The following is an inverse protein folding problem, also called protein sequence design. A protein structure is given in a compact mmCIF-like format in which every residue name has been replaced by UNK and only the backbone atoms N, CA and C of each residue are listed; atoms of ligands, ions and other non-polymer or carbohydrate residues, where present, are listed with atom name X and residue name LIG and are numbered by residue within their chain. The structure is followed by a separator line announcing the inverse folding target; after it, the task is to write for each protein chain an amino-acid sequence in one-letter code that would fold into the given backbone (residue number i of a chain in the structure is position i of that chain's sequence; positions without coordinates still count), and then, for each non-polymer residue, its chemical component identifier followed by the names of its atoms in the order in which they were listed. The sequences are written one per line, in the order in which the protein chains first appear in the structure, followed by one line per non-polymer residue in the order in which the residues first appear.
data_IF_253034354996
#
_entry.id   IF_253034354996
#
_cell.length_a   1.000
_cell.length_b   1.000
_cell.length_c   1.000
_cell.angle_alpha   90.00
_cell.angle_beta   90.00
_cell.angle_gamma   90.00
#
_symmetry.space_group_name_H-M   'P 1'
#
loop_
_entity.id
_entity.type
_entity.pdbx_description
1 polymer ?
#
# COMPACT_ATOMS: atom_id res chain seq x y z
N UNK A 1 25.38 2.16 -8.69
CA UNK A 1 24.57 1.31 -7.31
C UNK A 1 25.81 0.59 -6.21
N UNK A 2 25.96 0.65 -5.36
CA UNK A 2 26.02 0.00 -4.17
C UNK A 2 25.46 -1.44 -4.62
N UNK A 3 26.02 -2.83 -4.25
CA UNK A 3 25.82 -3.87 -4.33
C UNK A 3 25.39 -4.75 -2.42
N UNK A 4 23.96 -4.71 -2.86
CA UNK A 4 23.18 -5.72 -1.75
C UNK A 4 23.68 -7.00 -2.10
N UNK A 5 24.35 -7.29 -0.37
CA UNK A 5 24.64 -8.85 0.02
C UNK A 5 23.96 -9.04 1.36
N UNK A 6 24.31 -10.25 1.89
CA UNK A 6 24.33 -10.74 3.66
C UNK A 6 25.50 -9.81 3.88
N UNK A 7 24.67 -9.00 5.47
CA UNK A 7 25.14 -8.50 6.31
C UNK A 7 25.28 -7.00 6.13
N UNK A 8 24.88 -6.57 4.53
CA UNK A 8 24.85 -5.04 4.35
C UNK A 8 23.67 -4.10 5.03
N UNK A 9 23.44 -3.20 4.95
CA UNK A 9 22.54 -2.62 6.16
C UNK A 9 22.26 -1.18 5.28
N UNK A 10 21.16 -0.71 5.69
CA UNK A 10 20.95 0.74 5.69
C UNK A 10 19.69 1.13 4.48
N UNK A 11 18.82 2.42 3.88
CA UNK A 11 17.66 2.71 3.45
C UNK A 11 18.01 2.07 2.47
N UNK A 12 19.01 1.64 0.99
CA UNK A 12 19.10 0.66 0.25
C UNK A 12 18.60 -0.78 0.39
N UNK A 13 19.13 -1.13 1.10
CA UNK A 13 18.35 -2.94 1.59
C UNK A 13 16.86 -2.52 2.05
N UNK A 14 16.48 -1.66 2.90
CA UNK A 14 15.02 -1.55 2.99
C UNK A 14 14.54 -1.22 1.70
N UNK A 15 14.93 -0.39 1.14
CA UNK A 15 14.06 -0.24 -0.71
C UNK A 15 14.34 -1.90 -0.84
N UNK A 16 15.50 -2.37 -1.20
CA UNK A 16 15.30 -4.05 -1.73
C UNK A 16 14.75 -4.86 -1.13
N UNK A 17 14.22 -4.59 0.18
CA UNK A 17 13.48 -5.41 1.36
C UNK A 17 11.51 -5.70 0.52
N UNK A 18 11.53 -4.10 0.48
CA UNK A 18 10.16 -3.52 0.22
C UNK A 18 9.94 -4.35 -1.19
N UNK A 19 10.79 -3.84 -1.95
CA UNK A 19 10.27 -4.50 -3.88
C UNK A 19 10.53 -5.81 -3.51
N UNK A 20 11.14 -6.72 -3.13
CA UNK A 20 11.11 -8.14 -2.97
C UNK A 20 9.64 -8.81 -2.74
N UNK A 21 9.09 -7.83 -1.54
CA UNK A 21 7.63 -8.53 -0.69
C UNK A 21 6.95 -7.90 -1.49
N UNK A 22 6.62 -6.62 -2.44
CA UNK A 22 5.53 -5.97 -3.48
C UNK A 22 5.51 -7.23 -4.54
N UNK A 23 6.77 -7.96 -5.16
CA UNK A 23 7.09 -8.95 -5.79
C UNK A 23 6.66 -9.97 -5.35
N UNK A 24 6.15 -10.39 -4.27
CA UNK A 24 5.91 -11.66 -3.46
C UNK A 24 6.77 -12.19 -3.24
N UNK A 25 8.10 -12.27 -3.66
CA UNK A 25 9.15 -12.92 -3.09
C UNK A 25 9.86 -13.01 -1.95
N UNK A 26 9.50 -12.46 -1.09
CA UNK A 26 10.38 -11.79 0.88
C UNK A 26 9.00 -11.38 1.34
N UNK A 27 9.19 -12.36 2.35
CA UNK A 27 8.03 -12.32 3.53
C UNK A 27 8.38 -12.24 5.10
N UNK A 28 9.73 -11.85 5.58
CA UNK A 28 10.52 -11.22 6.45
C UNK A 28 10.37 -9.80 6.80
N UNK A 29 10.65 -8.79 7.80
CA UNK A 29 10.46 -7.82 8.19
C UNK A 29 11.04 -7.00 7.56
N UNK A 30 10.69 -6.19 7.03
CA UNK A 30 11.78 -4.22 6.54
C UNK A 30 12.30 -4.51 7.55
N UNK A 31 13.30 -4.97 7.78
CA UNK A 31 14.75 -4.61 9.28
C UNK A 31 16.00 -3.14 8.96
N UNK A 32 15.96 -3.43 7.13
CA UNK A 32 16.82 -2.74 6.70
C UNK A 32 17.99 -3.55 7.34
N UNK A 33 18.25 -4.61 6.94
CA UNK A 33 19.33 -5.94 7.12
C UNK A 33 19.09 -6.56 6.32
N UNK A 34 20.46 -7.01 5.33
CA UNK A 34 20.10 -8.04 4.25
C UNK A 34 21.04 -9.43 5.16
N UNK A 35 19.56 -10.18 5.68
CA UNK A 35 19.90 -11.32 6.61
C UNK A 35 19.71 -11.96 5.02
N UNK A 36 19.38 -13.48 5.86
CA UNK A 36 19.20 -14.37 4.69
C UNK A 36 17.85 -14.40 4.31
N UNK A 37 16.90 -14.29 5.08
CA UNK A 37 15.52 -14.11 4.19
C UNK A 37 15.29 -13.26 3.53
N UNK A 38 16.32 -11.78 3.03
CA UNK A 38 16.49 -10.87 2.04
C UNK A 38 17.23 -11.72 0.78
N UNK A 39 18.17 -12.81 1.06
CA UNK A 39 19.26 -13.72 0.40
C UNK A 39 18.50 -14.19 -0.30
N UNK A 40 17.54 -14.98 0.25
CA UNK A 40 16.32 -16.12 0.09
C UNK A 40 15.26 -15.20 -0.99
N UNK A 41 14.68 -14.14 -1.05
CA UNK A 41 14.14 -13.22 -1.63
C UNK A 41 14.72 -12.87 -2.79
N UNK A 42 16.45 -12.39 -2.66
CA UNK A 42 17.08 -12.52 -3.36
C UNK A 42 17.25 -13.18 -5.03
N UNK A 43 17.51 -14.74 -4.26
CA UNK A 43 17.95 -15.47 -5.08
C UNK A 43 16.25 -16.13 -5.86
N UNK A 44 15.23 -15.59 -5.25
CA UNK A 44 13.77 -16.21 -5.58
C UNK A 44 13.92 -15.08 -6.83
N UNK A 45 13.92 -13.78 -6.89
CA UNK A 45 13.80 -12.75 -7.85
C UNK A 45 14.79 -13.23 -8.94
N UNK A 46 15.97 -13.39 -8.70
CA UNK A 46 17.00 -14.01 -9.78
C UNK A 46 16.65 -14.99 -10.46
N UNK A 47 16.09 -16.03 -9.77
CA UNK A 47 15.27 -17.42 -10.80
C UNK A 47 14.47 -16.95 -11.30
N UNK A 48 13.29 -16.10 -10.87
CA UNK A 48 12.40 -15.73 -11.83
C UNK A 48 12.48 -14.74 -13.42
N UNK A 49 13.45 -13.97 -13.05
CA UNK A 49 14.34 -13.32 -14.04
C UNK A 49 15.56 -14.07 -15.09
N UNK A 50 15.57 -15.37 -14.76
CA UNK A 50 16.97 -16.01 -15.54
C UNK A 50 18.45 -15.57 -15.38
N UNK A 51 18.69 -15.24 -13.68
CA UNK A 51 19.60 -14.40 -13.36
C UNK A 51 20.35 -15.81 -12.78
N UNK A 52 21.68 -15.44 -12.23
CA UNK A 52 22.73 -15.90 -11.53
C UNK A 52 22.11 -15.72 -10.04
N UNK A 53 21.55 -16.83 -9.75
CA UNK A 53 20.41 -17.20 -7.93
C UNK A 53 22.04 -17.45 -7.13
N UNK A 54 23.29 -15.62 -6.97
CA UNK A 54 24.09 -15.80 -5.97
C UNK A 54 23.20 -15.20 -4.87
N UNK A 55 21.55 -14.71 -4.57
CA UNK A 55 21.36 -14.23 -3.64
C UNK A 55 22.17 -12.67 -3.21
N UNK A 56 22.71 -12.19 -4.48
CA UNK A 56 23.44 -11.04 -4.43
C UNK A 56 22.87 -9.77 -5.18
N UNK A 57 22.24 -8.56 -4.49
CA UNK A 57 21.88 -7.37 -5.25
C UNK A 57 23.29 -6.87 -6.17
N UNK A 58 23.15 -7.40 -7.18
CA UNK A 58 24.73 -6.73 -7.83
C UNK A 58 24.28 -5.95 -8.79
N UNK A 59 24.95 -5.39 -10.03
CA UNK A 59 24.37 -4.60 -10.91
C UNK A 59 23.82 -5.47 -11.94
N UNK A 60 23.31 -6.68 -12.37
CA UNK A 60 22.27 -7.35 -13.27
C UNK A 60 21.42 -7.24 -12.57
N UNK A 61 20.95 -7.57 -10.92
CA UNK A 61 20.25 -8.00 -10.38
C UNK A 61 19.36 -6.89 -10.12
N UNK A 62 19.97 -5.37 -9.90
CA UNK A 62 19.54 -4.13 -9.96
C UNK A 62 19.20 -3.76 -10.73
N UNK A 63 19.49 -3.81 -11.86
CA UNK A 63 19.57 -3.27 -13.29
C UNK A 63 18.05 -4.21 -13.96
N UNK A 64 17.63 -5.53 -14.08
CA UNK A 64 16.76 -6.24 -13.94
C UNK A 64 15.18 -5.66 -12.99
N UNK A 65 15.86 -5.31 -11.89
CA UNK A 65 14.72 -4.87 -10.98
C UNK A 65 14.15 -3.49 -11.23
N UNK A 66 15.14 -2.59 -11.90
CA UNK A 66 14.83 -1.26 -12.15
C UNK A 66 13.76 -1.76 -13.27
N UNK A 67 14.30 -2.46 -14.20
CA UNK A 67 12.89 -2.73 -15.39
C UNK A 67 11.26 -3.27 -15.11
N UNK A 68 11.64 -3.69 -13.76
CA UNK A 68 10.33 -3.80 -13.70
C UNK A 68 9.51 -3.51 -12.12
N UNK A 69 10.30 -2.40 -11.79
CA UNK A 69 9.76 -1.70 -10.72
C UNK A 69 10.80 -0.76 -9.70
N UNK A 70 11.75 -1.40 -9.16
CA UNK A 70 12.55 -0.89 -8.36
C UNK A 70 12.94 0.49 -8.61
N UNK A 71 13.14 1.13 -7.63
CA UNK A 71 13.88 2.49 -7.78
C UNK A 71 14.93 2.43 -6.73
N UNK A 72 16.17 2.81 -7.38
CA UNK A 72 17.13 2.93 -5.88
C UNK A 72 17.22 4.10 -5.48
N UNK A 73 17.12 4.88 -6.44
CA UNK A 73 17.11 6.93 -6.19
C UNK A 73 15.94 7.12 -5.75
N UNK A 74 15.56 8.52 -5.19
CA UNK A 74 14.64 9.29 -5.40
C UNK A 74 14.64 10.30 -6.40
N UNK A 75 15.43 10.30 -7.25
CA UNK A 75 15.74 11.35 -8.57
C UNK A 75 14.93 10.77 -9.49
N UNK A 76 14.96 9.37 -9.81
CA UNK A 76 14.23 8.46 -10.99
C UNK A 76 12.64 8.75 -10.78
N UNK A 77 12.19 8.64 -9.39
CA UNK A 77 10.67 9.42 -9.16
C UNK A 77 10.58 10.80 -9.72
N UNK A 78 11.08 11.61 -10.14
CA UNK A 78 11.14 13.39 -10.26
C UNK A 78 11.02 13.19 -11.64
N UNK A 79 11.14 12.25 -13.05
CA UNK A 79 11.32 12.44 -14.38
C UNK A 79 9.40 11.56 -14.62
N UNK A 80 9.00 11.53 -14.18
CA UNK A 80 7.40 10.99 -14.59
C UNK A 80 6.38 12.50 -14.61
N UNK A 81 6.63 12.49 -16.18
CA UNK A 81 5.22 13.85 -16.80
C UNK A 81 4.24 13.22 -15.73
N UNK A 82 3.50 14.58 -15.43
CA UNK A 82 2.19 14.63 -14.74
C UNK A 82 1.19 14.25 -15.38
N UNK A 83 1.11 13.82 -16.84
CA UNK A 83 0.35 12.94 -17.79
C UNK A 83 0.44 11.36 -17.04
N UNK A 84 1.29 10.64 -16.71
CA UNK A 84 2.37 9.75 -16.46
C UNK A 84 2.26 9.30 -15.03
N UNK A 85 1.95 10.30 -13.75
CA UNK A 85 1.83 10.76 -12.53
C UNK A 85 1.15 11.55 -12.20
N UNK A 86 -0.38 11.48 -11.58
CA UNK A 86 -1.31 12.28 -11.10
C UNK A 86 -0.35 13.11 -10.18
N UNK A 87 -0.76 14.39 -10.31
CA UNK A 87 -0.20 15.61 -9.40
C UNK A 87 -1.22 15.40 -7.99
N UNK A 88 -0.63 15.78 -6.45
CA UNK A 88 -0.93 15.23 -5.40
C UNK A 88 -2.45 16.78 -5.81
N UNK A 89 -3.47 16.46 -4.41
CA UNK A 89 -4.04 17.09 -4.64
C UNK A 89 -4.46 18.53 -4.02
N UNK A 90 -4.97 19.40 -3.81
CA UNK A 90 -4.52 20.91 -2.73
C UNK A 90 -4.69 20.49 -1.39
N UNK A 91 -4.86 19.33 -0.79
CA UNK A 91 -5.04 18.88 0.42
C UNK A 91 -3.91 17.58 1.01
N UNK A 92 -3.60 17.77 1.76
CA UNK A 92 -3.07 16.51 2.86
C UNK A 92 -3.57 15.82 3.30
N UNK A 93 -2.80 14.50 4.16
CA UNK A 93 -3.44 13.19 4.62
C UNK A 93 -4.04 13.64 5.98
N UNK A 94 -4.69 13.00 6.83
CA UNK A 94 -5.13 13.17 7.52
C UNK A 94 -4.21 12.63 8.72
N UNK A 95 -3.67 13.61 9.72
CA UNK A 95 -2.66 13.28 10.66
C UNK A 95 -3.38 12.65 11.82
N UNK A 96 -2.67 12.06 12.67
CA UNK A 96 -3.22 11.18 13.53
C UNK A 96 -4.73 12.10 14.69
N UNK A 97 -4.31 13.27 14.75
CA UNK A 97 -5.11 13.74 15.43
C UNK A 97 -6.53 14.21 14.85
N UNK A 98 -6.41 14.89 13.49
CA UNK A 98 -7.43 15.12 12.68
C UNK A 98 -8.27 14.12 12.61
N UNK A 99 -7.62 12.67 12.56
CA UNK A 99 -8.41 11.59 12.12
C UNK A 99 -9.25 10.96 13.47
N UNK A 100 -8.69 11.17 14.45
CA UNK A 100 -9.47 10.82 15.76
C UNK A 100 -10.30 11.85 16.03
N UNK A 101 -9.79 13.43 15.51
CA UNK A 101 -11.24 14.93 15.50
C UNK A 101 -12.23 14.53 14.89
N UNK A 102 -11.80 13.78 13.62
CA UNK A 102 -13.05 13.31 12.34
C UNK A 102 -13.63 11.90 12.94
N UNK A 103 -13.14 11.01 12.94
CA UNK A 103 -13.93 9.68 13.17
C UNK A 103 -14.33 9.05 14.60
N UNK A 104 -13.55 10.23 15.51
CA UNK A 104 -13.52 9.58 16.66
C UNK A 104 -12.67 8.87 17.07
N UNK A 105 -12.37 8.91 18.64
CA UNK A 105 -10.89 8.03 19.61
C UNK A 105 -11.95 7.19 19.88
N UNK A 106 -10.87 6.18 20.71
CA UNK A 106 -10.83 5.17 21.16
C UNK A 106 -9.94 4.33 22.03
N UNK A 107 -10.17 3.83 22.93
CA UNK A 107 -9.02 2.78 23.61
C UNK A 107 -8.59 1.65 23.23
N UNK A 108 -7.45 1.32 22.90
CA UNK A 108 -7.14 -0.32 22.21
C UNK A 108 -6.01 -0.38 23.38
N UNK A 109 -5.61 -1.46 23.04
CA UNK A 109 -4.34 -2.41 23.87
C UNK A 109 -3.80 -2.88 22.41
N UNK A 110 -2.12 -2.80 22.92
CA UNK A 110 -1.37 -3.59 21.31
C UNK A 110 -1.87 -5.26 21.32
N UNK A 111 -1.98 -5.91 20.53
CA UNK A 111 -2.90 -7.15 20.98
C UNK A 111 -1.74 -7.96 18.99
N UNK A 112 -0.40 -7.74 19.07
CA UNK A 112 0.46 -8.55 18.32
C UNK A 112 0.23 -9.86 17.91
N UNK A 113 -0.23 -10.48 16.53
CA UNK A 113 -0.30 -11.59 16.11
C UNK A 113 0.68 -12.03 15.04
N UNK A 114 0.48 -13.23 14.72
CA UNK A 114 1.62 -14.00 14.11
C UNK A 114 1.54 -13.25 12.05
N UNK A 115 2.22 -12.13 11.78
CA UNK A 115 2.24 -11.86 10.54
C UNK A 115 1.78 -10.41 10.36
N UNK A 116 1.19 -9.84 11.89
CA UNK A 116 1.16 -8.46 12.20
C UNK A 116 1.51 -8.00 13.66
N UNK A 117 2.32 -7.46 13.80
CA UNK A 117 3.21 -7.35 15.07
C UNK A 117 2.68 -6.08 15.43
N UNK A 118 2.25 -5.32 14.65
CA UNK A 118 1.18 -4.15 14.44
C UNK A 118 0.02 -4.23 15.11
N UNK A 119 -0.46 -5.42 15.23
CA UNK A 119 -1.76 -5.65 15.48
C UNK A 119 -2.35 -5.03 16.81
N UNK A 120 -4.07 -4.46 17.09
CA UNK A 120 -4.19 -3.35 18.31
C UNK A 120 -5.96 -4.24 18.88
N UNK A 121 -6.01 -4.33 19.35
CA UNK A 121 -7.85 -4.62 20.37
C UNK A 121 -8.51 -3.38 20.42
N UNK A 122 -9.42 -3.25 19.73
CA UNK A 122 -10.16 -1.82 20.14
C UNK A 122 -11.09 -2.39 20.94
N UNK A 123 -11.45 -1.33 21.97
CA UNK A 123 -11.86 -1.48 22.93
C UNK A 123 -13.34 -0.51 23.24
N UNK A 124 -14.31 -1.22 24.08
CA UNK A 124 -15.67 -0.11 24.19
C UNK A 124 -16.64 -0.44 23.04
N UNK A 125 -17.76 0.41 22.90
CA UNK A 125 -18.44 0.44 21.69
C UNK A 125 -18.09 1.16 20.31
N UNK A 126 -16.87 1.77 20.18
CA UNK A 126 -16.53 2.40 19.00
C UNK A 126 -17.06 1.97 17.63
N UNK A 127 -16.71 0.14 17.79
CA UNK A 127 -16.19 -0.27 16.41
C UNK A 127 -18.07 -0.49 15.90
N UNK A 128 -18.95 -0.94 17.16
CA UNK A 128 -20.10 -1.29 16.63
C UNK A 128 -21.21 -0.07 16.50
N UNK A 129 -20.42 1.26 16.78
CA UNK A 129 -20.64 2.08 16.38
C UNK A 129 -20.65 3.23 15.34
N UNK A 130 -19.32 2.60 14.76
CA UNK A 130 -18.77 3.29 13.35
C UNK A 130 -18.37 2.81 12.75
N UNK A 131 -18.12 1.45 12.71
CA UNK A 131 -17.77 0.55 11.42
C UNK A 131 -18.57 -0.14 11.31
N UNK A 132 -19.50 -0.68 9.46
CA UNK A 132 -20.23 -0.81 9.26
C UNK A 132 -19.78 -1.52 7.87
N UNK A 133 -20.51 -2.58 7.54
CA UNK A 133 -20.15 -2.89 6.23
C UNK A 133 -21.21 -2.80 5.12
N UNK A 134 -20.03 -2.51 4.03
CA UNK A 134 -20.97 -1.72 2.95
C UNK A 134 -20.77 -3.30 1.62
N UNK A 135 -21.81 -3.09 0.64
CA UNK A 135 -21.91 -3.73 -0.68
C UNK A 135 -20.90 -3.00 -1.76
N UNK A 136 -19.84 -2.98 -2.35
CA UNK A 136 -19.56 -2.61 -3.10
C UNK A 136 -19.82 -3.35 -4.47
N UNK A 137 -20.42 -3.57 -5.42
CA UNK A 137 -21.18 -4.32 -6.13
C UNK A 137 -19.73 -5.02 -7.74
N UNK A 138 -18.96 -3.70 -7.54
CA UNK A 138 -17.85 -3.34 -8.31
C UNK A 138 -16.47 -4.53 -7.80
N UNK A 139 -16.63 -4.98 -6.44
CA UNK A 139 -15.72 -5.90 -6.05
C UNK A 139 -15.71 -6.89 -6.17
N UNK A 140 -16.95 -7.03 -6.65
CA UNK A 140 -17.64 -8.66 -6.87
C UNK A 140 -16.66 -8.85 -8.05
N UNK A 141 -16.01 -10.53 -7.61
CA UNK A 141 -15.25 -11.40 -8.06
C UNK A 141 -13.93 -10.28 -7.98
N UNK A 142 -13.68 -9.85 -7.65
CA UNK A 142 -12.05 -8.70 -6.95
C UNK A 142 -11.13 -9.71 -6.38
N UNK A 143 -10.39 -10.19 -6.78
CA UNK A 143 -9.30 -10.99 -5.82
C UNK A 143 -8.77 -10.80 -5.15
N UNK A 144 -9.25 -11.06 -3.34
CA UNK A 144 -8.79 -10.75 -2.08
C UNK A 144 -10.28 -9.75 -1.72
N UNK A 145 -11.24 -9.81 -2.24
CA UNK A 145 -12.60 -8.65 -1.47
C UNK A 145 -13.83 -9.79 -1.59
N UNK A 146 -14.03 -9.67 -0.18
CA UNK A 146 -14.68 -10.48 0.07
C UNK A 146 -16.21 -11.31 -0.58
N UNK A 147 -16.80 -12.25 -0.24
CA UNK A 147 -18.06 -12.70 -1.44
C UNK A 147 -18.93 -11.55 -1.70
N UNK A 148 -19.37 -11.39 -2.56
CA UNK A 148 -20.15 -10.62 -2.81
C UNK A 148 -19.72 -8.60 -2.81
N UNK A 149 -18.63 -8.37 -2.74
CA UNK A 149 -18.17 -7.01 -2.78
C UNK A 149 -18.08 -6.91 -1.47
N UNK A 150 -18.18 -7.31 -0.22
CA UNK A 150 -18.31 -6.56 0.80
C UNK A 150 -17.14 -5.88 1.79
N UNK A 151 -17.12 -4.82 2.34
CA UNK A 151 -15.79 -4.07 2.91
C UNK A 151 -16.48 -3.27 4.24
N UNK A 152 -15.64 -4.05 4.98
CA UNK A 152 -15.93 -2.90 6.42
C UNK A 152 -15.02 -0.97 5.77
N UNK A 153 -15.84 -0.26 6.31
CA UNK A 153 -15.96 1.22 6.63
C UNK A 153 -16.27 1.84 8.08
N UNK A 154 -15.68 2.89 8.30
CA UNK A 154 -16.36 3.99 8.90
C UNK A 154 -17.21 4.43 8.48
N UNK A 155 -18.64 4.81 9.05
CA UNK A 155 -20.23 5.10 9.09
C UNK A 155 -20.01 6.45 7.43
N UNK A 156 -19.02 7.10 8.05
CA UNK A 156 -18.94 8.74 7.07
C UNK A 156 -18.02 7.91 5.45
N UNK A 157 -17.66 7.24 5.71
CA UNK A 157 -16.73 6.92 4.57
C UNK A 157 -16.98 6.41 3.59
N UNK A 158 -17.31 5.08 4.37
CA UNK A 158 -18.28 4.09 3.25
C UNK A 158 -19.23 4.94 2.07
N UNK A 159 -20.08 5.19 2.27
CA UNK A 159 -20.71 6.35 1.11
C UNK A 159 -20.37 6.89 0.13
N UNK A 160 -19.29 7.42 1.13
CA UNK A 160 -17.81 7.90 -0.09
C UNK A 160 -17.02 6.98 -1.26
N UNK A 161 -17.05 5.99 -0.45
CA UNK A 161 -16.69 4.87 -1.19
C UNK A 161 -17.53 4.10 -1.92
N UNK A 162 -18.63 4.07 -1.82
CA UNK A 162 -19.70 3.80 -3.09
C UNK A 162 -19.49 4.54 -4.04
N UNK A 163 -19.72 5.64 -3.69
CA UNK A 163 -19.47 6.93 -4.66
C UNK A 163 -18.20 7.17 -5.42
N UNK A 164 -17.12 6.82 -4.75
CA UNK A 164 -15.55 6.36 -5.65
C UNK A 164 -15.79 5.50 -6.51
N UNK A 165 -16.30 4.29 -6.36
CA UNK A 165 -16.19 2.57 -6.72
C UNK A 165 -17.67 3.29 -8.21
N UNK A 166 -18.20 3.99 -7.95
CA UNK A 166 -19.48 4.35 -8.83
C UNK A 166 -18.59 4.81 -10.29
N UNK A 167 -18.27 6.14 -9.47
CA UNK A 167 -17.18 7.13 -10.66
C UNK A 167 -15.90 6.78 -10.94
N UNK A 168 -15.40 5.74 -10.82
CA UNK A 168 -14.81 4.86 -11.18
C UNK A 168 -15.15 3.95 -12.51
N UNK A 169 -16.17 3.54 -11.95
CA UNK A 169 -17.21 2.08 -13.35
C UNK A 169 -17.11 3.46 -14.36
N UNK A 170 -18.21 4.38 -13.88
CA UNK A 170 -18.80 5.20 -15.26
C UNK A 170 -17.60 6.06 -16.26
N UNK A 171 -16.41 6.01 -15.53
CA UNK A 171 -15.14 6.33 -16.34
C UNK A 171 -14.22 5.13 -16.85
N UNK A 172 -14.71 4.10 -16.90
CA UNK A 172 -14.62 2.84 -17.29
C UNK A 172 -12.98 2.41 -16.76
N UNK A 173 -12.71 2.56 -15.78
CA UNK A 173 -11.45 2.33 -15.21
C UNK A 173 -11.70 1.22 -14.27
N UNK A 174 -12.83 0.53 -13.87
CA UNK A 174 -12.86 -0.83 -13.09
C UNK A 174 -11.91 -2.12 -13.38
N UNK A 175 -11.31 -2.04 -14.74
CA UNK A 175 -10.30 -2.89 -15.59
C UNK A 175 -8.71 -2.95 -14.72
N UNK A 176 -8.41 -1.49 -14.03
CA UNK A 176 -7.60 -1.47 -13.45
C UNK A 176 -7.29 -2.03 -11.92
N UNK A 177 -8.59 -2.32 -11.30
CA UNK A 177 -9.19 -2.86 -10.03
C UNK A 177 -8.34 -4.29 -9.91
N UNK A 178 -7.33 -4.79 -10.07
CA UNK A 178 -7.25 -6.49 -10.24
C UNK A 178 -7.41 -6.92 -8.57
N UNK A 179 -7.12 -6.46 -7.51
CA UNK A 179 -7.32 -6.91 -6.46
C UNK A 179 -7.37 -6.19 -5.32
N UNK A 180 -8.06 -6.15 -3.87
CA UNK A 180 -8.26 -6.01 -2.93
C UNK A 180 -8.10 -6.45 -1.61
N UNK A 181 -6.93 -5.23 -1.15
CA UNK A 181 -6.29 -5.57 -0.19
C UNK A 181 -6.60 -5.28 1.13
N UNK A 182 -8.02 -4.88 1.51
CA UNK A 182 -8.59 -4.60 2.37
C UNK A 182 -8.78 -2.98 3.48
N UNK A 183 -9.66 -2.88 3.91
CA UNK A 183 -10.10 -1.98 4.36
C UNK A 183 -10.11 -1.52 6.11
N UNK A 184 -10.47 -2.33 6.85
CA UNK A 184 -10.44 -2.27 7.94
C UNK A 184 -10.20 -3.09 9.04
N UNK A 185 -8.21 -2.61 9.41
CA UNK A 185 -7.52 -3.63 10.12
C UNK A 185 -7.33 -2.89 11.12
N UNK A 186 -7.36 -3.42 11.94
CA UNK A 186 -6.62 -2.17 13.98
C UNK A 186 -5.60 -2.47 13.78
N UNK A 187 -4.57 -2.14 13.49
CA UNK A 187 -2.92 -1.61 13.57
C UNK A 187 -2.95 -0.45 13.67
N UNK A 188 -1.31 -0.64 14.06
CA UNK A 188 -0.54 -0.02 14.04
C UNK A 188 -0.02 1.23 12.57
N UNK A 189 0.57 1.99 12.09
CA UNK A 189 1.31 2.24 11.20
C UNK A 189 2.95 1.23 10.74
N UNK A 190 3.07 0.32 10.01
CA UNK A 190 3.99 -0.44 9.32
C UNK A 190 4.82 0.08 10.26
N UNK A 191 5.85 -0.75 11.39
CA UNK A 191 7.13 0.17 12.17
C UNK A 191 6.47 0.79 12.83
N UNK A 192 5.70 1.28 13.48
CA UNK A 192 5.23 2.45 14.57
C UNK A 192 4.60 1.36 15.49
N UNK A 193 4.87 2.06 17.07
CA UNK A 193 3.63 1.23 18.18
C UNK A 193 3.05 2.63 19.12
N UNK A 194 2.82 3.71 18.04
CA UNK A 194 2.16 4.67 18.74
C UNK A 194 1.71 5.42 17.67
N UNK A 195 1.98 5.17 16.10
CA UNK A 195 1.04 6.10 15.40
C UNK A 195 -0.34 5.00 14.39
N UNK A 196 -1.31 5.31 15.18
CA UNK A 196 -2.59 4.49 14.43
C UNK A 196 -2.21 4.82 13.02
N UNK A 197 -2.67 3.33 12.19
CA UNK A 197 -2.54 3.10 10.80
C UNK A 197 -4.68 4.18 10.28
N UNK A 198 -4.53 4.54 9.28
CA UNK A 198 -5.75 5.08 8.72
C UNK A 198 -6.86 3.98 8.67
N UNK A 199 -6.68 2.83 8.23
CA UNK A 199 -7.22 1.16 8.53
C UNK A 199 -7.46 0.79 9.65
N UNK A 200 -6.92 1.72 10.97
CA UNK A 200 -7.76 1.31 12.12
C UNK A 200 -8.96 2.23 12.26
N UNK A 201 -8.98 3.29 11.88
CA UNK A 201 -10.17 4.28 11.71
C UNK A 201 -11.39 3.38 10.55
N UNK A 202 -10.75 2.65 9.58
CA UNK A 202 -11.44 2.40 8.55
C UNK A 202 -12.20 3.12 7.75
N UNK A 203 -10.42 4.33 7.70
CA UNK A 203 -10.88 5.32 6.67
C UNK A 203 -10.06 5.18 4.96
N UNK A 204 -9.72 4.23 5.40
CA UNK A 204 -9.16 3.81 4.15
C UNK A 204 -8.41 2.21 3.40
N UNK A 205 -8.80 2.25 2.06
CA UNK A 205 -8.29 1.10 1.61
C UNK A 205 -7.07 0.82 0.27
N UNK A 206 -6.56 -0.58 0.28
CA UNK A 206 -5.32 -1.42 -0.65
C UNK A 206 -6.35 -1.38 -1.97
N UNK A 207 -5.54 -1.01 -2.86
CA UNK A 207 -5.93 -2.08 -3.83
C UNK A 207 -4.60 -2.13 -4.75
N UNK A 208 -4.87 -3.41 -5.69
CA UNK A 208 -3.41 -3.81 -6.17
C UNK A 208 -2.25 -4.14 -5.72
N UNK A 209 -1.98 -4.39 -4.53
CA UNK A 209 -1.18 -4.70 -3.10
C UNK A 209 0.53 -4.99 -4.02
N UNK A 210 0.32 -5.77 -4.92
CA UNK A 210 1.45 -6.95 -5.45
C UNK A 210 2.30 -5.38 -6.09
N UNK A 211 1.54 -4.82 -6.92
CA UNK A 211 2.10 -3.99 -8.13
C UNK A 211 2.64 -2.59 -7.71
N UNK A 212 2.32 -1.72 -5.79
CA UNK A 212 2.16 -0.89 -5.34
C UNK A 212 2.70 -1.11 -3.81
N UNK A 213 3.47 -1.95 -3.59
CA UNK A 213 3.68 -1.74 -2.77
C UNK A 213 4.79 -0.83 -1.57
N UNK A 214 4.46 -0.68 -0.56
CA UNK A 214 4.79 0.32 0.64
C UNK A 214 6.61 0.36 0.02
N UNK A 215 7.06 1.73 -0.29
CA UNK A 215 8.17 1.75 -0.04
C UNK A 215 8.69 1.98 -2.01
N UNK A 216 8.18 0.90 -2.45
CA UNK A 216 7.90 0.77 -4.15
C UNK A 216 7.42 2.31 -5.23
N UNK A 217 8.55 1.78 -5.91
CA UNK A 217 7.74 3.20 -7.63
C UNK A 217 6.16 2.44 -7.66
N UNK A 218 4.75 3.10 -7.50
CA UNK A 218 3.84 2.55 -7.95
C UNK A 218 3.32 1.74 -9.33
N UNK A 219 2.87 0.92 -10.14
CA UNK A 219 3.12 0.74 -10.85
C UNK A 219 2.83 2.07 -12.14
N UNK A 220 3.56 2.11 -13.17
CA UNK A 220 3.21 3.07 -14.30
C UNK A 220 2.02 2.90 -14.88
N UNK A 221 1.79 4.21 -15.30
CA UNK A 221 -0.12 4.11 -16.03
C UNK A 221 -0.09 3.13 -17.48
N UNK A 222 -1.16 3.18 -17.12
CA UNK A 222 -1.32 2.04 -18.26
C UNK A 222 -0.61 0.19 -18.25
N UNK A 223 0.18 0.27 -17.55
CA UNK A 223 0.54 -0.73 -16.39
C UNK A 223 0.10 -2.11 -15.78
N UNK A 224 -0.05 -3.14 -15.90
CA UNK A 224 -1.09 -3.81 -15.20
C UNK A 224 -0.50 -3.65 -13.72
N UNK A 225 -1.51 -3.90 -12.66
CA UNK A 225 -1.73 -3.31 -11.23
C UNK A 225 -1.66 -1.72 -10.84
N UNK A 226 -1.60 -0.61 -11.96
CA UNK A 226 -1.66 0.39 -11.27
C UNK A 226 -3.19 1.37 -11.17
N UNK A 227 -2.91 1.75 -10.15
CA UNK A 227 -3.81 2.86 -9.76
C UNK A 227 -3.79 4.21 -10.37
N UNK A 228 -2.72 4.78 -11.26
CA UNK A 228 -2.72 6.34 -11.40
C UNK A 228 -3.94 6.95 -12.02
N UNK A 229 -4.72 6.16 -13.18
CA UNK A 229 -5.77 6.43 -13.32
C UNK A 229 -7.06 6.30 -11.90
N UNK A 230 -7.12 5.84 -11.54
CA UNK A 230 -7.73 6.34 -10.20
C UNK A 230 -7.79 6.90 -9.60
N UNK A 231 -6.74 7.83 -9.35
CA UNK A 231 -6.36 9.14 -8.64
C UNK A 231 -6.71 10.28 -8.53
N UNK A 232 -7.43 10.69 -9.70
CA UNK A 232 -7.96 12.03 -10.14
C UNK A 232 -9.71 11.86 -9.60
N UNK A 233 -10.04 10.80 -9.74
CA UNK A 233 -11.47 10.80 -9.24
C UNK A 233 -11.73 10.56 -7.61
N UNK A 234 -10.44 10.32 -7.18
CA UNK A 234 -10.34 9.66 -5.42
C UNK A 234 -10.02 11.40 -5.01
N UNK A 235 -9.07 11.89 -5.86
CA UNK A 235 -8.94 13.76 -5.10
C UNK A 235 -9.86 14.48 -5.38
N UNK A 236 -10.89 14.33 -6.40
CA UNK A 236 -12.00 15.08 -5.93
C UNK A 236 -13.16 14.74 -4.80
N UNK A 237 -13.35 13.44 -4.63
CA UNK A 237 -13.94 12.74 -3.68
C UNK A 237 -13.40 12.95 -2.08
N UNK A 238 -12.30 13.73 -2.09
CA UNK A 238 -11.55 13.91 -0.87
C UNK A 238 -10.86 12.80 -0.61
N UNK A 239 -10.49 11.87 -1.41
CA UNK A 239 -9.17 10.78 -0.50
C UNK A 239 -8.00 11.62 -1.32
N UNK A 240 -6.91 10.93 -0.31
CA UNK A 240 -5.28 10.93 -0.50
C UNK A 240 -4.90 9.56 -0.69
N UNK A 241 -3.91 9.92 -2.05
CA UNK A 241 -3.49 8.74 -2.54
C UNK A 241 -1.57 8.57 -1.81
N UNK A 242 -1.26 7.57 -1.47
CA UNK A 242 -0.32 6.95 -0.78
C UNK A 242 0.80 7.23 -1.29
N UNK A 243 0.60 6.68 -2.64
CA UNK A 243 1.87 7.10 -3.90
C UNK A 243 2.34 8.88 -3.88
N UNK A 244 1.63 9.55 -3.29
CA UNK A 244 2.21 11.51 -2.94
C UNK A 244 3.00 11.13 -1.85
N UNK A 245 2.64 9.82 -0.56
CA UNK A 245 3.92 10.26 0.17
C UNK A 245 5.16 10.16 0.47
N UNK A 246 5.91 11.06 0.87
CA UNK A 246 7.74 10.75 1.05
C UNK A 246 7.99 9.69 0.82
N UNK A 247 7.52 8.81 1.61
CA UNK A 247 7.80 6.79 1.49
C UNK A 247 6.34 6.45 0.95
N UNK A 248 6.90 6.44 -0.39
CA UNK A 248 5.16 5.97 -1.57
C UNK A 248 4.63 4.67 -1.04
N UNK A 249 3.60 4.98 -0.49
CA UNK A 249 2.45 3.66 -0.67
C UNK A 249 1.49 3.73 -1.52
N UNK A 250 1.64 2.88 -2.53
CA UNK A 250 0.78 3.23 -4.20
C UNK A 250 -0.47 2.47 -3.78
N UNK A 251 -0.44 1.29 -3.10
CA UNK A 251 -1.82 0.93 -2.98
C UNK A 251 -2.90 1.63 -2.18
N UNK A 252 -2.63 2.37 -1.70
CA UNK A 252 -3.18 2.79 0.15
C UNK A 252 -4.21 3.87 -0.70
N UNK A 253 -5.33 4.34 -0.42
CA UNK A 253 -6.13 5.38 -0.76
C UNK A 253 -6.62 5.65 0.79
N UNK A 254 -7.20 6.73 1.47
CA UNK A 254 -7.42 7.18 2.33
C UNK A 254 -8.23 8.11 2.17
N UNK A 255 -9.44 8.43 3.25
CA UNK A 255 -10.56 10.10 3.04
C UNK A 255 -9.52 10.71 3.70
N UNK A 256 -9.49 12.32 3.47
CA UNK A 256 -8.54 12.95 3.87
C UNK A 256 -9.29 14.69 4.26
N UNK A 257 -10.27 14.69 3.39
CA UNK A 257 -11.58 15.70 3.29
C UNK A 257 -12.80 15.35 3.37
#
# INVERSE_FOLDING_TARGET
MKTLRLGSKGDEVGKWQYFLRGAGLYFGEVDEVFGEATREGTQSFQRRHGLLEDGIAGNRTLGEAMRVGFSATEEDAGAESPLEFPPPPSFGPLGQAGRQQRFGKYDFVAAPVDGNPEAIQIHGGWVAENIQMFTIPQLKNVSGAAAEGRAQFHREVGPRVLELFQRWEEAGHLGSILTYGGSFVPRFVRGSRSVLSPHAHGSAFDINVAWNGFGAVPAKLGGRGSVRALVPIANELGFYWGGHFKRRDGMHFELAR
#
